data_IF_210852418515
#
_entry.id   IF_210852418515
#
_cell.length_a   1.000
_cell.length_b   1.000
_cell.length_c   1.000
_cell.angle_alpha   90.00
_cell.angle_beta   90.00
_cell.angle_gamma   90.00
#
_symmetry.space_group_name_H-M   'P 1'
#
loop_
_entity.id
_entity.type
_entity.pdbx_description
1 polymer ?
#
# COMPACT_ATOMS: atom_id res chain seq x y z
N UNK A 1 -10.21 -29.51 29.58
CA UNK A 1 -9.05 -27.99 29.11
C UNK A 1 -9.05 -27.29 28.13
N UNK A 2 -9.36 -25.59 28.39
CA UNK A 2 -9.84 -24.94 27.59
C UNK A 2 -8.51 -24.71 26.73
N UNK A 3 -9.05 -24.85 25.19
CA UNK A 3 -7.71 -24.70 24.75
C UNK A 3 -7.90 -22.81 24.67
N UNK A 4 -6.55 -22.25 25.10
CA UNK A 4 -6.30 -21.12 24.98
C UNK A 4 -6.72 -20.67 23.75
N UNK A 5 -7.59 -19.56 23.76
CA UNK A 5 -8.07 -19.02 22.28
C UNK A 5 -6.60 -18.03 22.44
N UNK A 6 -5.87 -18.33 21.03
CA UNK A 6 -5.22 -17.28 20.13
C UNK A 6 -5.70 -16.15 20.41
N UNK A 7 -4.60 -15.04 20.73
CA UNK A 7 -5.56 -13.77 20.64
C UNK A 7 -5.38 -13.43 19.21
N UNK A 8 -6.51 -12.55 18.60
CA UNK A 8 -6.79 -12.12 17.58
C UNK A 8 -5.88 -11.75 16.48
N UNK A 9 -5.55 -12.27 15.54
CA UNK A 9 -4.41 -11.43 15.11
C UNK A 9 -4.60 -10.56 14.27
N UNK A 10 -3.78 -9.17 14.83
CA UNK A 10 -4.17 -7.74 14.61
C UNK A 10 -4.04 -8.00 12.84
N UNK A 11 -5.51 -6.89 12.16
CA UNK A 11 -5.57 -6.92 10.64
C UNK A 11 -4.71 -6.00 10.24
N UNK A 12 -3.92 -6.42 9.26
CA UNK A 12 -2.72 -5.46 8.56
C UNK A 12 -3.50 -4.73 7.16
N UNK A 13 -3.46 -3.86 6.76
CA UNK A 13 -4.24 -3.06 6.01
C UNK A 13 -2.86 -2.73 4.94
N UNK A 14 -2.90 -3.01 3.77
CA UNK A 14 -2.05 -2.50 2.87
C UNK A 14 -2.26 -1.47 1.75
N UNK A 15 -1.27 -0.39 2.14
CA UNK A 15 -1.77 0.48 0.81
C UNK A 15 -0.53 1.03 0.30
N UNK A 16 -0.33 0.88 -1.17
CA UNK A 16 0.37 1.03 -2.12
C UNK A 16 0.73 2.68 -1.75
N UNK A 17 2.33 2.81 -1.84
CA UNK A 17 2.13 4.32 -1.64
C UNK A 17 2.54 4.59 -3.04
N UNK A 18 2.32 5.27 -3.76
CA UNK A 18 2.72 6.27 -5.44
C UNK A 18 2.47 7.59 -5.25
N UNK A 19 2.60 8.10 -5.91
CA UNK A 19 3.01 9.84 -6.51
C UNK A 19 1.34 10.36 -6.82
N UNK A 20 0.14 9.09 -6.99
CA UNK A 20 -1.21 9.54 -7.41
C UNK A 20 -1.75 10.32 -6.58
N UNK A 21 -2.67 11.08 -6.49
CA UNK A 21 -3.62 12.03 -5.89
C UNK A 21 -4.40 11.18 -5.13
N UNK A 22 -5.17 10.14 -5.55
CA UNK A 22 -6.34 9.07 -5.22
C UNK A 22 -5.77 8.01 -4.34
N UNK A 23 -4.05 8.24 -4.18
CA UNK A 23 -3.30 7.59 -3.07
C UNK A 23 -3.74 7.84 -1.62
N UNK A 24 -3.75 9.34 -1.88
CA UNK A 24 -4.07 9.79 -0.19
C UNK A 24 -5.36 9.06 0.11
N UNK A 25 -6.66 8.82 -0.26
CA UNK A 25 -7.87 8.38 0.49
C UNK A 25 -8.08 7.32 0.20
N UNK A 26 -6.93 6.46 -0.24
CA UNK A 26 -6.98 5.23 -0.13
C UNK A 26 -6.15 4.78 1.29
N UNK A 27 -5.07 5.78 1.71
CA UNK A 27 -4.31 6.17 2.53
C UNK A 27 -5.34 6.62 4.22
N UNK A 28 -6.29 7.36 3.81
CA UNK A 28 -6.83 7.71 4.76
C UNK A 28 -7.49 6.42 5.54
N UNK A 29 -8.62 6.42 4.22
CA UNK A 29 -9.66 4.98 4.62
C UNK A 29 -9.20 3.63 5.29
N UNK A 30 -7.91 3.21 4.99
CA UNK A 30 -6.89 2.32 5.18
C UNK A 30 -7.02 2.71 6.92
N UNK A 31 -6.32 4.08 6.94
CA UNK A 31 -6.71 4.37 8.81
C UNK A 31 -7.26 4.15 9.58
N UNK A 32 -8.96 5.25 8.76
CA UNK A 32 -9.50 4.87 9.61
C UNK A 32 -10.32 3.06 10.12
N UNK A 33 -9.89 2.78 9.35
CA UNK A 33 -10.23 1.20 9.15
C UNK A 33 -9.51 0.62 9.88
N UNK A 34 -8.16 0.56 9.95
CA UNK A 34 -7.42 0.13 11.02
C UNK A 34 -7.59 0.28 12.36
N UNK A 35 -7.21 2.12 12.81
CA UNK A 35 -8.27 2.33 13.96
C UNK A 35 -10.00 2.10 14.60
N UNK A 36 -10.49 1.65 13.49
CA UNK A 36 -11.52 1.09 14.12
C UNK A 36 -11.75 -0.26 14.45
N UNK A 37 -11.11 -1.06 13.89
CA UNK A 37 -11.02 -2.82 13.92
C UNK A 37 -9.76 -3.23 15.26
N UNK A 38 -8.92 -2.18 15.31
CA UNK A 38 -7.63 -2.26 16.45
C UNK A 38 -6.56 -2.90 15.28
N UNK A 39 -6.48 -2.53 14.16
CA UNK A 39 -5.42 -2.60 12.80
C UNK A 39 -4.12 -2.18 13.22
N UNK A 40 -3.25 -2.40 11.96
CA UNK A 40 -2.01 -1.85 11.39
C UNK A 40 -2.17 -1.73 9.81
N UNK A 41 -1.27 -0.62 9.62
CA UNK A 41 -1.26 0.13 8.68
C UNK A 41 0.06 -0.55 8.10
N UNK A 42 -0.03 -0.93 6.69
CA UNK A 42 1.49 -1.26 5.73
C UNK A 42 1.79 -0.53 4.74
N UNK A 43 2.60 0.08 4.24
CA UNK A 43 2.58 0.73 3.24
C UNK A 43 3.93 -0.10 2.71
N UNK A 44 3.92 0.26 1.38
CA UNK A 44 4.63 -0.57 0.48
C UNK A 44 4.88 0.70 -0.77
N UNK A 45 6.34 1.11 -1.14
CA UNK A 45 6.68 1.79 -2.39
C UNK A 45 7.48 0.92 -3.15
N UNK A 46 7.07 1.00 -4.79
CA UNK A 46 8.19 0.29 -5.34
C UNK A 46 8.59 0.99 -6.25
N UNK A 47 10.04 1.14 -6.23
CA UNK A 47 11.21 1.33 -7.04
C UNK A 47 11.15 1.23 -8.15
N UNK A 48 11.10 1.63 -9.61
CA UNK A 48 11.13 1.25 -10.98
C UNK A 48 12.21 1.22 -11.69
N UNK A 49 13.62 0.06 -11.43
CA UNK A 49 14.73 -0.11 -12.07
C UNK A 49 14.64 0.37 -13.17
N UNK A 50 13.94 0.63 -14.24
CA UNK A 50 14.20 0.62 -15.86
C UNK A 50 15.22 1.33 -16.32
N UNK A 51 15.35 2.47 -15.76
CA UNK A 51 16.42 3.45 -15.97
C UNK A 51 17.66 3.56 -15.80
N UNK A 52 18.28 2.59 -14.76
CA UNK A 52 19.39 2.22 -14.02
C UNK A 52 20.45 1.59 -15.01
N UNK A 53 19.80 0.69 -15.57
CA UNK A 53 20.47 0.00 -16.16
C UNK A 53 22.05 0.36 -17.18
N UNK A 54 21.17 1.18 -17.82
CA UNK A 54 22.51 2.14 -18.90
C UNK A 54 23.85 2.85 -18.89
N UNK A 55 24.00 3.03 -18.06
CA UNK A 55 24.83 3.21 -17.65
C UNK A 55 26.12 2.60 -16.32
N UNK A 56 27.11 2.48 -16.79
CA UNK A 56 27.88 1.62 -15.58
C UNK A 56 28.40 2.19 -14.83
N UNK A 57 28.73 2.53 -13.61
CA UNK A 57 28.47 3.16 -12.29
C UNK A 57 27.92 4.18 -11.69
N UNK A 58 26.99 4.75 -13.12
CA UNK A 58 26.01 5.81 -12.83
C UNK A 58 24.50 5.10 -11.67
N UNK A 59 24.48 3.81 -12.47
CA UNK A 59 23.28 3.03 -11.64
C UNK A 59 23.17 3.03 -10.73
N UNK A 60 24.56 2.81 -9.66
CA UNK A 60 24.88 2.65 -8.30
C UNK A 60 24.03 4.11 -7.74
N UNK A 61 24.90 5.45 -8.41
CA UNK A 61 24.63 5.95 -7.60
C UNK A 61 22.71 6.39 -7.55
N UNK A 62 22.44 6.37 -8.90
CA UNK A 62 20.71 6.54 -9.05
C UNK A 62 19.94 5.37 -8.23
N UNK A 63 20.29 4.28 -8.03
CA UNK A 63 19.69 3.48 -7.30
C UNK A 63 19.87 4.10 -5.65
N UNK A 64 21.17 4.64 -5.17
CA UNK A 64 21.05 5.40 -3.89
C UNK A 64 19.62 6.05 -3.95
N UNK A 65 20.29 7.13 -4.86
CA UNK A 65 19.11 8.45 -4.79
C UNK A 65 17.30 7.94 -4.97
N UNK A 66 17.25 7.42 -5.93
CA UNK A 66 16.21 6.37 -5.72
C UNK A 66 15.78 5.85 -4.44
N UNK A 67 16.32 5.02 -3.59
CA UNK A 67 16.14 4.47 -2.68
C UNK A 67 15.76 5.47 -1.26
N UNK A 68 16.81 6.75 -1.33
CA UNK A 68 16.94 7.96 -0.41
C UNK A 68 15.52 8.58 -1.03
N UNK A 69 15.23 8.66 -2.60
CA UNK A 69 13.62 9.82 -2.46
C UNK A 69 13.02 8.96 -1.58
N UNK A 70 12.62 7.19 -2.11
CA UNK A 70 11.51 6.62 -1.28
C UNK A 70 11.78 6.64 0.09
N UNK A 71 12.74 6.20 0.56
CA UNK A 71 12.43 6.71 2.20
C UNK A 71 11.77 7.93 2.97
N UNK A 72 12.77 8.99 1.93
CA UNK A 72 11.62 10.16 2.31
C UNK A 72 10.24 10.46 2.42
N UNK A 73 9.64 9.67 1.01
CA UNK A 73 8.51 9.44 0.73
C UNK A 73 7.77 9.36 1.89
N UNK A 74 8.28 8.11 1.80
CA UNK A 74 7.70 6.89 3.07
C UNK A 74 7.57 7.47 4.86
N UNK A 75 8.51 8.09 4.83
CA UNK A 75 8.79 9.05 6.34
C UNK A 75 7.57 9.82 6.00
N UNK A 76 7.31 10.90 5.05
CA UNK A 76 6.25 11.88 5.29
C UNK A 76 4.65 10.84 5.60
N UNK A 77 4.64 9.83 4.89
CA UNK A 77 3.10 8.65 4.63
C UNK A 77 3.29 7.98 6.24
N UNK A 78 4.06 7.85 6.55
CA UNK A 78 4.26 7.44 7.84
C UNK A 78 4.15 8.48 9.51
N UNK A 79 4.65 9.44 8.96
CA UNK A 79 4.04 10.24 10.08
C UNK A 79 2.66 10.66 10.06
N UNK A 80 1.81 10.61 8.75
CA UNK A 80 0.56 10.75 8.64
C UNK A 80 -0.18 9.42 9.18
N UNK A 81 0.33 8.42 9.01
CA UNK A 81 -0.35 6.94 9.96
C UNK A 81 -0.23 7.12 11.44
N UNK A 82 0.93 7.69 11.45
CA UNK A 82 1.08 7.59 13.28
C UNK A 82 0.02 8.78 13.42
N UNK A 83 -0.42 10.25 12.73
CA UNK A 83 -0.68 10.96 13.40
C UNK A 83 -2.53 10.41 13.59
N UNK A 84 -2.72 9.76 12.60
CA UNK A 84 -4.31 8.87 12.62
C UNK A 84 -4.75 7.88 13.02
N UNK A 85 -3.82 7.06 13.60
CA UNK A 85 -3.97 5.73 14.07
C UNK A 85 -3.13 5.53 15.84
N UNK A 86 -2.07 6.59 16.24
CA UNK A 86 -1.25 6.46 17.21
C UNK A 86 -0.54 5.19 16.82
N UNK A 87 -0.16 4.82 16.19
CA UNK A 87 0.71 3.12 15.69
C UNK A 87 1.35 3.19 14.60
N UNK A 88 2.56 2.62 14.67
CA UNK A 88 4.15 2.74 13.58
C UNK A 88 3.18 2.06 12.61
N UNK A 89 3.41 2.33 11.35
CA UNK A 89 2.94 1.93 10.02
C UNK A 89 4.04 0.61 10.10
N UNK A 90 3.92 -0.31 9.14
CA UNK A 90 4.76 -1.27 8.35
C UNK A 90 5.62 -0.65 7.10
N UNK A 91 6.86 -0.83 6.92
CA UNK A 91 7.24 0.03 5.80
C UNK A 91 7.65 -1.06 5.03
N UNK A 92 7.29 -1.59 3.42
CA UNK A 92 8.33 -1.99 2.51
C UNK A 92 8.22 -1.67 1.25
N UNK A 93 9.85 -1.39 1.21
CA UNK A 93 10.38 -1.00 -0.20
C UNK A 93 10.86 -1.82 -1.18
N UNK A 94 10.41 -1.94 -2.51
CA UNK A 94 10.61 -2.98 -3.00
C UNK A 94 11.35 -2.67 -4.55
N UNK A 95 11.93 -2.83 -4.83
CA UNK A 95 12.54 -2.71 -6.31
C UNK A 95 12.28 -3.40 -7.24
N UNK A 96 11.91 -3.36 -8.32
CA UNK A 96 11.02 -4.42 -9.61
C UNK A 96 9.49 -3.55 -10.08
N UNK A 97 9.12 -4.86 -10.65
CA UNK A 97 7.85 -4.16 -11.38
C UNK A 97 6.85 -4.41 -10.21
N UNK A 98 5.71 -3.31 -9.91
CA UNK A 98 4.88 -3.37 -8.69
C UNK A 98 3.89 -4.76 -8.80
N UNK A 99 3.69 -5.27 -10.34
CA UNK A 99 2.61 -5.86 -10.05
C UNK A 99 3.29 -7.32 -9.21
N UNK A 100 4.45 -7.75 -10.44
CA UNK A 100 5.22 -9.21 -9.58
C UNK A 100 5.32 -8.82 -7.84
N UNK A 101 5.85 -7.45 -7.62
CA UNK A 101 6.41 -7.11 -6.11
C UNK A 101 5.67 -7.52 -5.29
N UNK A 102 4.28 -6.71 -5.92
CA UNK A 102 3.43 -6.19 -4.76
C UNK A 102 2.38 -7.66 -4.21
N UNK A 103 2.24 -8.73 -5.37
CA UNK A 103 1.64 -9.91 -5.19
C UNK A 103 2.72 -11.02 -4.57
N UNK A 104 4.26 -11.23 -4.68
CA UNK A 104 5.05 -11.49 -3.87
C UNK A 104 5.07 -11.06 -2.56
N UNK A 105 4.99 -10.27 -1.93
CA UNK A 105 4.93 -9.32 -0.86
C UNK A 105 3.83 -9.48 -0.23
N UNK A 106 2.22 -9.70 -0.78
CA UNK A 106 1.17 -10.38 -0.10
C UNK A 106 1.41 -11.84 0.25
N UNK A 107 1.69 -12.58 -0.56
CA UNK A 107 2.30 -14.18 -0.29
C UNK A 107 3.24 -14.08 0.53
N UNK A 108 4.51 -13.57 0.46
CA UNK A 108 5.44 -13.87 1.89
C UNK A 108 5.15 -13.11 3.26
N UNK A 109 4.06 -12.29 3.04
CA UNK A 109 3.73 -11.39 4.76
C UNK A 109 2.44 -11.88 4.97
N UNK A 110 2.37 -12.86 5.77
CA UNK A 110 0.91 -13.49 6.25
C UNK A 110 -0.11 -13.29 6.78
N UNK A 111 0.64 -11.85 7.39
CA UNK A 111 0.07 -10.72 8.07
C UNK A 111 -0.40 -10.31 7.89
N UNK A 112 -0.40 -9.62 6.14
CA UNK A 112 -1.31 -8.69 5.54
C UNK A 112 -2.96 -9.24 5.21
N UNK A 113 -3.70 -8.16 5.67
CA UNK A 113 -5.11 -8.94 5.51
C UNK A 113 -5.64 -8.53 4.46
N UNK A 114 -5.73 -7.39 3.99
CA UNK A 114 -6.42 -6.68 3.24
C UNK A 114 -5.43 -5.55 2.19
N UNK A 115 -5.68 -5.57 0.96
CA UNK A 115 -5.26 -4.60 0.25
C UNK A 115 -5.91 -3.41 -0.42
N UNK A 116 -5.30 -2.27 0.08
CA UNK A 116 -6.46 -0.83 -0.16
C UNK A 116 -5.58 -0.14 -1.60
N UNK A 117 -6.40 0.04 -2.30
CA UNK A 117 -5.87 0.93 -3.61
C UNK A 117 -7.06 1.65 -3.45
N UNK A 118 -6.45 3.51 -4.12
CA UNK A 118 -6.97 4.33 -4.65
C UNK A 118 -7.38 3.98 -5.72
N UNK A 119 -8.56 4.29 -6.61
CA UNK A 119 -9.13 4.34 -7.75
C UNK A 119 -8.86 6.18 -8.62
N UNK A 120 -8.26 6.29 -9.69
CA UNK A 120 -8.03 7.21 -10.68
C UNK A 120 -10.00 7.38 -11.03
N UNK A 121 -10.60 8.27 -11.04
CA UNK A 121 -12.16 8.35 -10.70
C UNK A 121 -12.19 9.01 -12.45
N UNK A 122 -10.93 9.70 -12.78
CA UNK A 122 -11.06 10.13 -14.13
C UNK A 122 -10.54 9.26 -15.44
N UNK A 123 -9.81 7.75 -14.92
CA UNK A 123 -9.64 7.38 -15.87
C UNK A 123 -10.64 5.84 -15.82
N UNK A 124 -10.89 5.72 -17.55
CA UNK A 124 -12.32 4.14 -17.73
C UNK A 124 -11.64 2.99 -17.00
N UNK A 125 -10.52 2.65 -16.21
CA UNK A 125 -9.56 1.85 -16.11
C UNK A 125 -9.23 1.66 -14.11
N UNK A 126 -9.64 2.94 -14.12
CA UNK A 126 -9.31 3.03 -12.34
C UNK A 126 -7.56 3.37 -12.05
N UNK A 127 -7.17 3.22 -13.25
CA UNK A 127 -5.59 3.02 -13.21
C UNK A 127 -5.10 1.62 -13.34
N UNK A 128 -3.81 1.69 -13.89
CA UNK A 128 -2.73 0.34 -14.59
C UNK A 128 -2.67 -0.85 -13.10
N UNK A 129 -2.79 -0.59 -11.86
CA UNK A 129 -2.49 -1.73 -11.25
C UNK A 129 -3.67 -1.93 -11.10
N UNK A 130 -4.91 -1.25 -10.72
CA UNK A 130 -6.54 -1.79 -10.43
C UNK A 130 -6.90 -2.83 -11.81
N UNK A 131 -6.37 -1.94 -13.12
CA UNK A 131 -6.71 -2.74 -14.49
C UNK A 131 -5.87 -4.45 -14.61
N UNK A 132 -4.77 -4.48 -13.65
CA UNK A 132 -3.99 -5.66 -14.28
C UNK A 132 -4.51 -6.58 -12.73
N UNK A 133 -5.23 -6.13 -11.62
CA UNK A 133 -5.58 -6.88 -10.33
C UNK A 133 -6.66 -7.23 -10.68
N UNK A 134 -7.57 -6.52 -11.64
CA UNK A 134 -9.46 -7.06 -11.89
C UNK A 134 -8.95 -8.08 -13.30
N UNK A 135 -8.44 -7.81 -13.78
CA UNK A 135 -7.98 -9.02 -15.57
C UNK A 135 -7.06 -10.08 -14.59
N UNK A 136 -6.20 -9.86 -13.75
CA UNK A 136 -5.13 -11.54 -13.75
C UNK A 136 -5.06 -11.24 -12.58
N UNK A 137 -4.56 -10.36 -11.91
CA UNK A 137 -4.60 -10.63 -10.02
C UNK A 137 -5.35 -10.83 -9.03
N UNK A 138 -6.54 -10.80 -9.60
CA UNK A 138 -7.70 -11.31 -8.61
C UNK A 138 -7.61 -12.80 -7.94
N UNK A 139 -7.24 -13.73 -8.89
CA UNK A 139 -7.25 -15.33 -8.78
C UNK A 139 -5.82 -15.13 -8.07
N UNK A 140 -4.89 -14.53 -8.07
CA UNK A 140 -3.72 -14.86 -7.53
C UNK A 140 -3.58 -14.11 -6.26
N UNK A 141 -4.16 -13.04 -5.96
CA UNK A 141 -3.82 -12.26 -4.60
C UNK A 141 -4.63 -13.13 -3.68
N UNK A 142 -3.63 -13.24 -2.60
CA UNK A 142 -4.47 -13.97 -1.25
C UNK A 142 -5.25 -12.93 -0.48
N UNK A 143 -5.49 -11.72 -0.56
CA UNK A 143 -6.42 -11.07 0.30
C UNK A 143 -7.37 -10.35 -0.46
N UNK A 144 -8.28 -9.76 0.51
CA UNK A 144 -9.44 -9.44 -0.30
C UNK A 144 -8.90 -7.87 -0.58
N UNK A 145 -9.27 -7.11 -2.07
CA UNK A 145 -9.10 -5.82 -2.25
C UNK A 145 -9.88 -4.83 -2.29
N UNK A 146 -9.49 -3.56 -1.64
CA UNK A 146 -10.92 -2.52 -1.55
C UNK A 146 -10.17 -1.79 -2.29
N UNK A 147 -10.84 -0.78 -3.31
CA UNK A 147 -11.17 -0.19 -4.22
C UNK A 147 -11.37 1.21 -3.31
N UNK A 148 -10.58 2.61 -3.10
CA UNK A 148 -11.58 3.63 -2.75
C UNK A 148 -11.16 4.49 -3.93
N UNK A 149 -12.67 5.12 -4.22
CA UNK A 149 -12.66 6.12 -5.21
C UNK A 149 -11.82 7.46 -4.44
N UNK A 150 -11.08 7.75 -5.91
CA UNK A 150 -9.79 8.64 -5.24
C UNK A 150 -10.56 10.07 -5.55
N UNK A 151 -12.57 10.78 -5.45
CA UNK A 151 -12.72 11.93 -5.18
C UNK A 151 -13.72 11.81 -4.64
N UNK A 152 -13.76 10.56 -3.23
CA UNK A 152 -14.27 10.87 -1.97
C UNK A 152 -13.86 12.04 -1.08
N UNK A 153 -14.98 13.12 -0.59
CA UNK A 153 -14.53 13.61 0.08
C UNK A 153 -13.80 13.08 1.74
N UNK A 154 -13.29 14.20 2.53
CA UNK A 154 -12.99 13.67 4.07
C UNK A 154 -14.74 13.49 4.54
N UNK A 155 -15.20 13.85 4.11
CA UNK A 155 -16.51 13.62 5.00
C UNK A 155 -17.43 12.47 4.69
N UNK A 156 -17.23 11.97 3.04
CA UNK A 156 -17.57 10.75 2.57
C UNK A 156 -17.17 10.08 3.08
N UNK A 157 -15.45 10.08 3.41
CA UNK A 157 -14.62 8.90 4.12
C UNK A 157 -15.20 8.71 5.76
N UNK A 158 -15.00 9.46 6.53
CA UNK A 158 -15.83 9.81 7.70
C UNK A 158 -16.92 8.89 7.98
N UNK A 159 -17.38 9.40 7.12
CA UNK A 159 -19.15 7.94 6.87
C UNK A 159 -19.01 7.03 6.72
N UNK A 160 -17.97 6.27 6.26
CA UNK A 160 -17.91 5.40 5.69
C UNK A 160 -16.78 4.36 6.75
N UNK A 161 -17.13 4.74 8.23
CA UNK A 161 -15.76 4.57 9.16
C UNK A 161 -15.90 4.30 10.71
#
# INVERSE_FOLDING_TARGET
MAKAKAKPKQPVFLVVVDDSEEMHQALQFACGRARSVGGRVALMYCIVPAEFEYWAGVGELMREEAREEAEAKMAIHADYVKKLTNGTPILYVREGDIRDELLELIDKEHDISLLVLGADTQSETAGPLIAFLMAHGASRCRVPITVVPGNLTDEQLDALL
#
